data_IF_886531845135
#
_entry.id   IF_886531845135
#
_cell.length_a   1.000
_cell.length_b   1.000
_cell.length_c   1.000
_cell.angle_alpha   90.00
_cell.angle_beta   90.00
_cell.angle_gamma   90.00
#
_symmetry.space_group_name_H-M   'P 1'
#
loop_
_entity.id
_entity.type
_entity.pdbx_description
1 polymer ?
#
# COMPACT_ATOMS: atom_id res chain seq x y z
N UNK A 1 -11.56 -9.50 -21.24
CA UNK A 1 -12.20 -10.70 -20.73
C UNK A 1 -11.72 -10.59 -19.31
N UNK A 2 -10.24 -11.42 -19.13
CA UNK A 2 -9.81 -11.61 -17.98
C UNK A 2 -9.81 -10.71 -16.39
N UNK A 3 -9.68 -9.52 -16.94
CA UNK A 3 -9.77 -8.43 -15.71
C UNK A 3 -11.18 -8.45 -15.26
N UNK A 4 -12.38 -8.54 -15.92
CA UNK A 4 -13.45 -8.49 -15.47
C UNK A 4 -13.80 -9.51 -14.61
N UNK A 5 -13.50 -11.39 -15.55
CA UNK A 5 -13.87 -12.46 -14.94
C UNK A 5 -13.21 -12.61 -13.51
N UNK A 6 -12.27 -12.23 -13.37
CA UNK A 6 -11.15 -11.89 -12.18
C UNK A 6 -11.66 -11.22 -11.10
N UNK A 7 -12.31 -10.19 -11.28
CA UNK A 7 -13.15 -8.92 -10.10
C UNK A 7 -14.46 -9.86 -10.01
N UNK A 8 -15.37 -10.40 -11.05
CA UNK A 8 -16.40 -10.96 -10.73
C UNK A 8 -16.28 -12.17 -9.32
N UNK A 9 -15.32 -13.40 -9.84
CA UNK A 9 -14.88 -14.56 -8.92
C UNK A 9 -13.90 -14.15 -7.94
N UNK A 10 -13.56 -12.72 -6.97
CA UNK A 10 -12.30 -12.51 -6.53
C UNK A 10 -12.67 -13.28 -4.98
N UNK A 11 -13.31 -13.53 -4.63
CA UNK A 11 -14.03 -14.04 -3.29
C UNK A 11 -13.99 -15.53 -3.35
N UNK A 12 -13.74 -16.40 -4.23
CA UNK A 12 -13.11 -17.43 -4.73
C UNK A 12 -11.74 -17.92 -5.50
N UNK A 13 -11.05 -16.58 -5.51
CA UNK A 13 -9.93 -16.71 -6.03
C UNK A 13 -9.10 -16.06 -4.98
N UNK A 14 -9.58 -15.98 -3.63
CA UNK A 14 -8.58 -14.58 -2.66
C UNK A 14 -7.39 -15.79 -2.29
N UNK A 15 -6.47 -15.44 -1.97
CA UNK A 15 -4.85 -15.63 -1.46
C UNK A 15 -5.14 -15.51 -0.18
N UNK A 16 -5.42 -16.60 0.84
CA UNK A 16 -4.80 -16.09 2.47
C UNK A 16 -4.09 -16.17 2.73
N UNK A 17 -2.86 -16.79 2.26
CA UNK A 17 -1.25 -16.81 2.86
C UNK A 17 -0.64 -15.33 2.73
N UNK A 18 -0.62 -14.40 1.90
CA UNK A 18 0.12 -13.20 1.37
C UNK A 18 1.46 -14.00 0.12
N UNK A 19 1.70 -14.96 0.49
CA UNK A 19 2.58 -15.88 -0.94
C UNK A 19 2.13 -17.06 -1.95
N UNK A 20 0.95 -16.56 -2.44
CA UNK A 20 0.43 -17.73 -3.75
C UNK A 20 1.60 -18.13 -4.01
N UNK A 21 2.95 -17.71 -4.86
CA UNK A 21 3.77 -18.06 -5.68
C UNK A 21 4.97 -19.08 -4.84
N UNK A 22 5.08 -18.82 -3.94
CA UNK A 22 6.36 -19.06 -3.16
C UNK A 22 7.41 -17.62 -3.21
N UNK A 23 7.30 -16.70 -3.95
CA UNK A 23 7.99 -15.73 -3.53
C UNK A 23 9.45 -15.19 -2.89
N UNK A 24 10.10 -15.02 -3.58
CA UNK A 24 11.81 -14.63 -3.25
C UNK A 24 11.96 -13.15 -2.14
N UNK A 25 11.47 -12.49 -2.24
CA UNK A 25 10.97 -10.98 -1.85
C UNK A 25 10.15 -10.65 -0.93
N UNK A 26 10.69 -8.99 -0.58
CA UNK A 26 9.14 -8.94 0.84
C UNK A 26 7.91 -8.61 0.76
N UNK A 27 7.63 -8.59 -0.38
CA UNK A 27 6.27 -8.42 -0.34
C UNK A 27 5.42 -9.70 -0.59
N UNK A 28 6.24 -10.44 -0.68
CA UNK A 28 5.20 -11.77 0.12
C UNK A 28 5.43 -12.34 1.35
N UNK A 29 5.88 -11.13 2.03
CA UNK A 29 5.91 -11.46 3.60
C UNK A 29 4.94 -11.39 4.40
N UNK A 30 4.09 -10.19 3.75
CA UNK A 30 2.77 -8.96 3.92
C UNK A 30 1.65 -10.06 3.98
N UNK A 31 0.25 -9.98 4.37
CA UNK A 31 -1.17 -9.85 4.37
C UNK A 31 -1.38 -9.75 2.44
N UNK A 32 -2.11 -10.16 2.19
CA UNK A 32 -3.05 -10.13 1.06
C UNK A 32 -4.82 -9.48 1.60
N UNK A 33 -4.97 -8.69 1.54
CA UNK A 33 -4.00 -7.14 1.15
C UNK A 33 -3.09 -7.12 2.20
N UNK A 34 -2.25 -6.25 2.05
CA UNK A 34 -1.22 -5.66 2.85
C UNK A 34 -1.90 -4.75 3.72
N UNK A 35 -1.57 -4.24 5.29
CA UNK A 35 -2.01 -3.24 5.87
C UNK A 35 -1.61 -1.58 5.47
N UNK A 36 -1.92 -1.09 6.18
CA UNK A 36 -1.62 0.28 5.00
C UNK A 36 0.28 0.29 6.01
N UNK A 37 0.27 0.20 6.93
CA UNK A 37 2.11 0.23 7.11
C UNK A 37 2.80 -0.07 6.44
N UNK A 38 2.64 -1.39 5.76
CA UNK A 38 3.33 -2.84 5.21
C UNK A 38 3.59 -3.75 6.32
N UNK A 39 4.75 -3.32 6.95
CA UNK A 39 5.23 -4.21 8.36
C UNK A 39 5.19 -3.30 9.55
N UNK A 40 5.03 -4.43 10.48
CA UNK A 40 4.93 -3.35 12.14
C UNK A 40 5.33 -3.51 12.40
N UNK A 41 7.00 -4.00 11.91
CA UNK A 41 8.40 -3.97 12.30
C UNK A 41 8.89 -4.19 10.78
N UNK A 42 10.55 -3.33 11.09
CA UNK A 42 11.02 -3.24 10.15
C UNK A 42 11.78 -4.55 10.12
N UNK A 43 11.86 -5.41 8.80
CA UNK A 43 12.45 -6.76 8.59
C UNK A 43 14.22 -6.60 8.79
N UNK A 44 14.53 -7.39 8.87
CA UNK A 44 16.21 -7.94 9.33
C UNK A 44 16.20 -8.47 7.88
N UNK A 45 17.14 -7.57 6.83
CA UNK A 45 17.77 -8.02 5.67
C UNK A 45 18.90 -8.34 5.28
N UNK A 46 19.43 -10.03 5.08
CA UNK A 46 20.97 -10.52 4.97
C UNK A 46 21.09 -10.46 3.43
N UNK A 47 20.04 -10.80 2.66
CA UNK A 47 20.25 -10.62 1.38
C UNK A 47 19.53 -10.41 0.50
N UNK A 48 19.73 -10.26 -0.86
CA UNK A 48 18.65 -9.86 -1.94
C UNK A 48 17.26 -10.31 -2.13
N UNK A 49 17.76 -11.74 -1.72
CA UNK A 49 16.26 -12.40 -1.43
C UNK A 49 15.88 -12.91 -0.26
N UNK A 50 15.35 -11.75 0.38
CA UNK A 50 15.21 -11.55 1.76
C UNK A 50 14.06 -12.73 2.26
N UNK A 51 12.93 -12.51 1.87
CA UNK A 51 12.14 -13.88 1.91
C UNK A 51 11.98 -15.12 2.23
N UNK A 52 12.80 -15.07 1.21
CA UNK A 52 13.77 -16.63 0.65
C UNK A 52 14.30 -17.08 1.71
N UNK A 53 15.50 -16.35 2.40
CA UNK A 53 16.31 -16.46 3.13
C UNK A 53 15.75 -16.56 4.48
N UNK A 54 14.56 -16.02 4.88
CA UNK A 54 13.90 -15.99 6.02
C UNK A 54 13.08 -17.15 5.83
N UNK A 55 12.33 -17.84 5.12
CA UNK A 55 11.94 -18.94 4.96
C UNK A 55 12.81 -20.04 5.61
N UNK A 56 13.81 -19.86 4.78
CA UNK A 56 15.13 -21.13 4.82
C UNK A 56 16.06 -21.61 6.18
N UNK A 57 15.78 -20.09 7.18
CA UNK A 57 15.89 -19.81 8.41
C UNK A 57 14.94 -19.75 9.63
N UNK A 58 13.52 -20.07 9.30
CA UNK A 58 12.35 -20.26 9.38
C UNK A 58 12.40 -18.93 10.66
N UNK A 59 12.01 -17.60 9.93
CA UNK A 59 12.00 -16.71 10.34
C UNK A 59 10.44 -16.45 11.19
N UNK A 60 10.59 -16.54 12.48
CA UNK A 60 9.14 -16.11 13.12
C UNK A 60 9.10 -14.48 12.90
N UNK A 61 7.68 -14.41 13.12
CA UNK A 61 6.55 -13.06 12.46
C UNK A 61 6.82 -12.62 13.91
N UNK A 62 6.93 -11.46 14.03
CA UNK A 62 6.98 -10.60 15.31
C UNK A 62 5.18 -10.95 15.73
N UNK A 63 4.92 -10.98 16.85
CA UNK A 63 3.35 -11.29 17.67
C UNK A 63 3.23 -10.07 18.67
N UNK A 64 3.74 -9.65 19.09
CA UNK A 64 3.59 -8.65 20.33
C UNK A 64 4.71 -7.49 20.15
N UNK A 65 4.72 -6.71 20.90
CA UNK A 65 5.37 -5.37 21.20
C UNK A 65 5.11 -4.29 19.74
N UNK A 66 4.39 -4.50 19.63
CA UNK A 66 3.86 -3.06 18.33
C UNK A 66 3.76 -1.96 19.20
N UNK A 67 3.89 -0.61 18.21
CA UNK A 67 4.63 0.77 18.92
C UNK A 67 3.57 1.17 17.96
N UNK A 68 3.11 2.45 17.96
CA UNK A 68 2.15 3.48 17.36
C UNK A 68 3.20 3.90 16.24
N UNK A 69 2.54 3.67 15.13
CA UNK A 69 3.30 3.99 13.59
C UNK A 69 2.82 5.13 12.76
N UNK A 70 3.96 5.97 12.69
CA UNK A 70 3.51 7.26 12.10
C UNK A 70 3.88 7.20 10.54
N UNK A 71 2.35 7.53 10.13
CA UNK A 71 1.95 7.86 8.72
C UNK A 71 1.24 9.39 8.38
N UNK A 72 1.74 9.36 6.94
CA UNK A 72 1.36 10.26 6.34
C UNK A 72 0.09 10.48 5.76
N UNK A 73 -0.53 12.07 6.46
CA UNK A 73 -2.13 12.15 5.55
C UNK A 73 -2.24 12.17 4.28
N UNK A 74 -3.18 11.43 3.58
CA UNK A 74 -3.25 12.30 2.00
C UNK A 74 -3.81 13.37 1.97
N UNK A 75 -3.45 13.87 0.78
CA UNK A 75 -3.40 15.55 0.57
C UNK A 75 -4.32 15.52 -1.20
N UNK A 76 -5.14 16.41 -1.21
CA UNK A 76 -5.56 16.93 -2.43
C UNK A 76 -4.69 18.06 -3.14
N UNK A 77 -3.89 18.46 -2.45
CA UNK A 77 -2.51 19.58 -3.72
C UNK A 77 -2.33 18.84 -4.60
N UNK A 78 -1.75 17.87 -4.68
CA UNK A 78 -1.33 17.15 -6.04
C UNK A 78 -2.30 17.22 -7.08
N UNK A 79 -3.37 16.84 -7.20
CA UNK A 79 -4.40 16.83 -7.94
C UNK A 79 -4.98 18.43 -8.16
N UNK A 80 -5.12 19.55 -7.41
CA UNK A 80 -4.94 20.99 -7.35
C UNK A 80 -4.03 21.82 -8.42
N UNK A 81 -2.83 21.03 -8.20
CA UNK A 81 -1.68 21.39 -9.25
C UNK A 81 -1.43 20.87 -9.98
N UNK A 82 -2.04 19.70 -10.46
CA UNK A 82 -2.01 19.40 -11.85
C UNK A 82 -3.09 19.71 -12.57
N UNK A 83 -4.21 20.17 -12.08
CA UNK A 83 -5.26 20.94 -12.75
C UNK A 83 -5.06 22.02 -13.39
N UNK A 84 -4.29 23.25 -12.45
CA UNK A 84 -4.12 24.29 -12.73
C UNK A 84 -2.72 24.40 -13.76
N UNK A 85 -1.80 23.54 -13.44
CA UNK A 85 -0.56 23.10 -14.60
C UNK A 85 -1.44 22.73 -15.69
N UNK A 86 -2.80 21.71 -16.09
CA UNK A 86 -3.34 21.65 -17.12
C UNK A 86 -3.62 23.03 -17.58
N UNK A 87 -4.64 23.31 -17.10
CA UNK A 87 -5.22 24.82 -17.32
C UNK A 87 -4.21 25.95 -18.27
N UNK A 88 -2.79 26.10 -17.06
CA UNK A 88 -1.72 26.83 -17.30
C UNK A 88 -1.21 26.34 -18.88
N UNK A 89 -0.83 24.90 -19.11
CA UNK A 89 -0.51 24.37 -20.45
C UNK A 89 -1.58 24.86 -21.65
N UNK A 90 -3.14 24.56 -21.45
CA UNK A 90 -4.13 24.97 -22.38
C UNK A 90 -3.48 26.68 -22.90
N UNK A 91 -3.99 27.55 -21.36
CA UNK A 91 -3.72 29.07 -21.96
C UNK A 91 -2.41 29.13 -22.56
N UNK A 92 -1.55 28.46 -22.52
CA UNK A 92 -0.01 28.87 -23.34
C UNK A 92 -0.37 28.64 -24.30
N UNK A 93 -0.54 27.46 -25.05
CA UNK A 93 -0.95 26.83 -26.41
C UNK A 93 -1.96 27.81 -26.83
N UNK A 94 -2.74 28.00 -26.66
CA UNK A 94 -3.78 28.77 -27.46
C UNK A 94 -3.43 30.26 -27.02
N UNK A 95 -2.68 31.17 -26.83
CA UNK A 95 -2.28 32.49 -26.50
C UNK A 95 -3.21 33.24 -25.53
N UNK A 96 -4.05 32.39 -24.44
CA UNK A 96 -5.03 32.84 -23.69
C UNK A 96 -4.32 33.64 -22.37
N UNK A 97 -3.15 34.76 -22.30
CA UNK A 97 -2.43 35.10 -21.61
C UNK A 97 -2.92 35.44 -20.14
N UNK A 98 -4.19 35.83 -20.51
CA UNK A 98 -4.65 36.56 -18.93
C UNK A 98 -5.09 34.81 -18.26
N UNK A 99 -5.13 34.02 -18.97
CA UNK A 99 -5.49 32.91 -18.16
C UNK A 99 -4.45 32.08 -17.36
N UNK A 100 -3.47 31.97 -18.73
CA UNK A 100 -2.06 31.69 -18.28
C UNK A 100 -1.25 32.43 -16.99
N UNK A 101 -1.28 33.84 -16.83
CA UNK A 101 -1.05 34.80 -16.02
C UNK A 101 -2.13 34.36 -14.47
N UNK A 102 -2.94 33.85 -14.88
CA UNK A 102 -4.17 33.44 -13.77
C UNK A 102 -3.67 31.97 -12.61
N UNK A 103 -4.03 30.96 -13.86
CA UNK A 103 -3.13 30.00 -13.88
C UNK A 103 -1.74 29.67 -12.87
N UNK A 104 -0.87 30.20 -13.78
CA UNK A 104 0.51 30.23 -12.88
C UNK A 104 0.29 30.84 -11.67
N UNK A 105 -0.04 32.05 -11.38
CA UNK A 105 -0.19 32.70 -10.15
C UNK A 105 -0.78 31.68 -9.21
N UNK A 106 -1.93 31.00 -9.17
CA UNK A 106 -2.79 29.96 -8.62
C UNK A 106 -2.09 28.49 -8.23
N UNK A 107 -0.60 28.25 -8.70
CA UNK A 107 0.03 27.11 -9.09
C UNK A 107 1.09 27.68 -8.11
N UNK A 108 1.49 28.99 -8.24
CA UNK A 108 2.42 29.54 -7.27
C UNK A 108 2.18 29.76 -5.66
N UNK A 109 0.21 30.33 -5.99
CA UNK A 109 -0.38 30.47 -4.43
C UNK A 109 -0.23 29.35 -3.62
N UNK A 110 -0.85 27.89 -4.29
CA UNK A 110 -1.34 27.24 -3.83
C UNK A 110 -0.03 26.23 -3.57
N UNK A 111 1.09 26.43 -3.87
CA UNK A 111 2.50 25.90 -3.95
C UNK A 111 2.72 26.27 -2.43
N UNK A 112 3.00 27.24 -1.98
CA UNK A 112 3.42 28.24 -1.15
C UNK A 112 2.39 27.49 0.22
N UNK A 113 0.77 27.98 -0.55
CA UNK A 113 0.13 28.12 1.08
C UNK A 113 0.13 26.33 1.47
N UNK A 114 0.75 25.31 0.98
CA UNK A 114 0.79 23.91 0.99
C UNK A 114 2.01 24.25 1.70
N UNK A 115 2.94 24.54 1.49
CA UNK A 115 4.25 24.47 2.31
C UNK A 115 4.06 24.97 3.59
N UNK A 116 3.18 25.59 3.96
CA UNK A 116 2.75 25.87 5.34
C UNK A 116 1.48 25.35 6.24
N UNK A 117 1.27 23.73 5.18
CA UNK A 117 0.34 22.60 6.31
C UNK A 117 1.61 22.15 6.86
N UNK A 118 1.20 21.79 8.44
CA UNK A 118 1.46 21.28 9.43
C UNK A 118 1.18 20.08 9.79
N UNK A 119 -0.20 20.04 9.56
CA UNK A 119 -0.97 18.92 9.67
C UNK A 119 -1.13 17.80 8.45
N UNK A 120 0.00 17.05 8.82
CA UNK A 120 0.19 16.49 7.32
C UNK A 120 0.70 14.63 8.33
N UNK A 121 0.85 14.56 9.07
CA UNK A 121 0.87 13.00 9.85
C UNK A 121 -0.26 12.70 10.70
N UNK A 122 -0.05 11.38 11.08
CA UNK A 122 -1.32 11.04 11.84
C UNK A 122 -0.19 9.82 12.32
N UNK A 123 -1.07 8.85 13.43
CA UNK A 123 -0.22 7.82 13.92
C UNK A 123 -1.27 6.82 14.29
N UNK A 124 -1.15 5.53 13.89
CA UNK A 124 -2.09 4.49 13.67
C UNK A 124 -1.48 3.73 14.94
N UNK A 125 -2.84 3.90 15.85
CA UNK A 125 -2.16 3.06 17.70
C UNK A 125 -1.31 1.55 17.70
N UNK A 126 -0.88 1.19 18.28
CA UNK A 126 -0.18 0.62 18.68
C UNK A 126 -1.51 -1.00 18.98
N UNK A 127 -2.60 -0.52 19.28
CA UNK A 127 -4.11 -1.17 19.36
C UNK A 127 -4.78 -1.89 18.13
N UNK A 128 -4.93 -0.70 17.45
CA UNK A 128 -5.39 -1.17 15.57
C UNK A 128 -4.69 -1.91 15.21
N UNK A 129 -3.23 -1.89 15.00
CA UNK A 129 -1.78 -2.66 14.46
C UNK A 129 -2.15 -3.86 15.25
N UNK A 130 -2.29 -4.03 16.59
CA UNK A 130 -2.66 -5.19 17.11
C UNK A 130 -3.21 -6.31 17.04
N UNK A 131 -4.54 -5.34 16.93
CA UNK A 131 -5.72 -6.32 16.33
C UNK A 131 -5.55 -6.65 14.75
N UNK A 132 -4.93 -5.88 13.70
CA UNK A 132 -5.02 -6.12 12.65
C UNK A 132 -3.99 -7.53 12.60
N UNK A 133 -2.86 -7.36 13.35
CA UNK A 133 -1.72 -8.57 12.91
C UNK A 133 -2.22 -9.89 13.96
N UNK A 134 -2.93 -9.24 14.23
CA UNK A 134 -3.99 -10.88 15.44
C UNK A 134 -4.95 -11.10 14.48
N UNK A 135 -5.70 -10.30 13.70
CA UNK A 135 -6.44 -11.53 12.25
C UNK A 135 -5.47 -11.98 11.44
N UNK A 136 -4.68 -11.56 10.74
CA UNK A 136 -3.42 -12.29 10.25
C UNK A 136 -3.65 -13.66 11.26
N UNK A 137 -3.21 -13.40 12.08
CA UNK A 137 -2.49 -14.61 13.08
C UNK A 137 -3.78 -15.82 13.03
N UNK A 138 -4.83 -15.69 13.28
CA UNK A 138 -6.03 -16.49 13.10
C UNK A 138 -6.06 -16.57 11.85
N UNK A 139 -5.76 -16.08 10.66
CA UNK A 139 -6.18 -16.44 8.58
C UNK A 139 -5.29 -17.68 8.64
N UNK A 140 -4.10 -17.34 9.03
CA UNK A 140 -3.03 -18.27 8.77
C UNK A 140 -3.25 -19.41 9.64
N UNK A 141 -3.57 -19.43 11.14
CA UNK A 141 -4.14 -20.89 11.66
C UNK A 141 -4.84 -21.59 11.18
N UNK A 142 -6.16 -20.79 10.99
CA UNK A 142 -7.14 -21.50 9.82
C UNK A 142 -6.92 -22.01 8.34
N UNK A 143 -6.03 -21.56 8.11
CA UNK A 143 -5.27 -22.03 6.83
C UNK A 143 -4.59 -23.23 7.53
N UNK A 144 -3.60 -22.90 8.19
CA UNK A 144 -2.97 -24.67 8.50
C UNK A 144 -3.67 -25.40 9.30
N UNK A 145 -4.91 -25.37 9.62
CA UNK A 145 -6.17 -26.10 10.14
C UNK A 145 -6.50 -27.11 8.76
N UNK A 146 -6.59 -26.50 7.68
CA UNK A 146 -7.67 -26.70 6.59
C UNK A 146 -6.22 -27.65 5.95
N UNK A 147 -6.85 -28.80 5.14
CA UNK A 147 -6.19 -29.89 4.72
C UNK A 147 -5.71 -28.71 3.63
N UNK A 148 -4.21 -29.36 2.54
CA UNK A 148 -3.96 -28.64 1.43
C UNK A 148 -4.84 -28.92 0.61
N UNK A 149 -5.52 -27.31 0.06
CA UNK A 149 -6.07 -27.56 -1.04
C UNK A 149 -5.30 -28.05 -2.24
N UNK A 150 -5.37 -29.11 -3.23
CA UNK A 150 -4.62 -29.66 -4.27
C UNK A 150 -5.36 -28.51 -5.26
N UNK A 151 -4.45 -28.01 -5.79
CA UNK A 151 -4.66 -27.12 -7.00
C UNK A 151 -5.03 -28.07 -8.14
N UNK A 152 -6.60 -28.18 -8.59
CA UNK A 152 -7.26 -28.80 -9.31
C UNK A 152 -6.01 -28.13 -11.05
N UNK A 153 -5.69 -29.44 -11.47
CA UNK A 153 -5.01 -29.21 -12.32
C UNK A 153 -6.14 -29.82 -13.32
N UNK A 154 -7.00 -28.47 -13.78
CA UNK A 154 -7.86 -29.03 -14.97
C UNK A 154 -7.13 -29.27 -16.25
N UNK A 155 -7.40 -30.50 -16.77
CA UNK A 155 -6.52 -30.76 -18.30
C UNK A 155 -7.07 -29.66 -19.56
#
# INVERSE_FOLDING_TARGET
>A
MQIFVSIKNRDSLRDETGDPWQGRSLEWATSSPPPAYNFAFTPVVRDVDAWYDMKANNAVRPTTGFRDIHMPRNTGTGVILAGLAVVFGLAMIWYMWWLAILSFVGIVAVSIGHTFNYDRDYYIPAEEVTACEDLRTQQLAARAAQPAQTPAMGA
#
